data_IF_419231610023
#
_entry.id   IF_419231610023
#
_cell.length_a   1.000
_cell.length_b   1.000
_cell.length_c   1.000
_cell.angle_alpha   90.00
_cell.angle_beta   90.00
_cell.angle_gamma   90.00
#
_symmetry.space_group_name_H-M   'P 1'
#
loop_
_entity.id
_entity.type
_entity.pdbx_description
1 polymer ?
#
# COMPACT_ATOMS: atom_id res chain seq x y z
N UNK A 1 18.27 2.82 6.06
CA UNK A 1 17.57 3.92 5.26
C UNK A 1 16.73 3.19 4.22
N UNK A 2 17.68 2.76 3.41
CA UNK A 2 16.95 1.52 2.39
C UNK A 2 16.12 0.61 2.48
N UNK A 3 16.17 -0.34 3.25
CA UNK A 3 15.40 -1.49 3.89
C UNK A 3 13.92 -0.89 4.24
N UNK A 4 13.74 0.08 4.67
CA UNK A 4 12.73 0.88 5.72
C UNK A 4 11.24 0.84 4.94
N UNK A 5 12.06 1.54 2.70
CA UNK A 5 11.55 2.34 2.05
C UNK A 5 10.88 1.12 1.11
N UNK A 6 11.79 0.27 0.88
CA UNK A 6 11.51 -1.16 0.13
C UNK A 6 10.74 -1.70 1.14
N UNK A 7 10.30 -2.14 1.78
CA UNK A 7 9.84 -2.69 2.92
C UNK A 7 7.97 -1.93 2.72
N UNK A 8 7.91 -0.66 2.98
CA UNK A 8 7.15 0.23 2.55
C UNK A 8 6.48 0.15 0.81
N UNK A 9 6.91 0.35 0.05
CA UNK A 9 6.63 -0.75 -1.23
C UNK A 9 6.42 -1.69 -1.39
N UNK A 10 7.06 -2.55 -1.01
CA UNK A 10 6.47 -3.95 -0.76
C UNK A 10 4.87 -3.84 -0.41
N UNK A 11 4.75 -3.74 0.73
CA UNK A 11 3.66 -3.87 1.84
C UNK A 11 2.30 -2.81 1.18
N UNK A 12 2.66 -1.74 0.34
CA UNK A 12 1.92 -1.14 -0.37
C UNK A 12 1.21 -1.75 -1.66
N UNK A 13 2.05 -2.66 -2.67
CA UNK A 13 2.07 -3.79 -3.44
C UNK A 13 0.96 -4.81 -2.98
N UNK A 14 1.55 -5.21 -1.93
CA UNK A 14 0.77 -6.20 -1.25
C UNK A 14 -0.74 -6.27 -1.15
N UNK A 15 -0.74 -4.90 -0.40
CA UNK A 15 -2.05 -4.40 -0.18
C UNK A 15 -3.29 -4.20 -1.08
N UNK A 16 -2.30 -3.90 -2.48
CA UNK A 16 -3.54 -3.58 -3.76
C UNK A 16 -3.51 -5.00 -4.21
N UNK A 17 -2.53 -5.54 -4.26
CA UNK A 17 -3.02 -7.20 -4.83
C UNK A 17 -4.33 -8.23 -3.85
N UNK A 18 -4.07 -7.80 -2.51
CA UNK A 18 -5.28 -8.48 -2.54
C UNK A 18 -7.04 -7.35 -2.24
N UNK A 19 -6.68 -6.29 -2.00
CA UNK A 19 -7.56 -5.33 -2.61
C UNK A 19 -8.33 -6.00 -3.97
N UNK A 20 -7.40 -6.28 -5.01
CA UNK A 20 -7.37 -6.41 -6.13
C UNK A 20 -8.38 -8.21 -6.15
N UNK A 21 -7.39 -8.93 -5.47
CA UNK A 21 -8.10 -10.46 -5.13
C UNK A 21 -9.33 -10.22 -4.90
N UNK A 22 -9.86 -9.55 -3.83
CA UNK A 22 -10.87 -9.53 -3.74
C UNK A 22 -12.34 -8.82 -4.74
N UNK A 23 -11.43 -7.54 -5.54
CA UNK A 23 -12.21 -7.48 -6.42
C UNK A 23 -13.37 -8.53 -7.90
N UNK A 24 -11.70 -9.25 -7.91
CA UNK A 24 -11.46 -10.30 -9.06
C UNK A 24 -12.69 -11.60 -8.60
N UNK A 25 -12.99 -11.30 -7.52
CA UNK A 25 -13.89 -12.73 -6.59
C UNK A 25 -13.02 -13.62 -6.38
N UNK A 26 -11.82 -13.43 -6.50
CA UNK A 26 -10.56 -14.70 -6.44
C UNK A 26 -10.66 -14.81 -4.95
N UNK A 27 -11.00 -14.15 -3.92
CA UNK A 27 -10.90 -14.32 -2.52
C UNK A 27 -11.97 -12.96 -2.02
N UNK A 28 -12.92 -14.14 -1.63
CA UNK A 28 -14.33 -13.20 -1.07
C UNK A 28 -13.80 -12.80 0.40
N UNK A 29 -14.13 -12.13 1.12
CA UNK A 29 -13.76 -11.33 2.57
C UNK A 29 -14.76 -10.57 2.90
N UNK A 30 -15.17 -10.88 4.20
CA UNK A 30 -16.26 -10.27 5.03
C UNK A 30 -16.01 -8.52 4.62
N UNK A 31 -16.86 -7.91 4.59
CA UNK A 31 -17.01 -6.53 4.17
C UNK A 31 -16.24 -5.80 4.57
N UNK A 32 -16.12 -6.15 6.45
CA UNK A 32 -15.35 -5.11 7.31
C UNK A 32 -14.06 -5.79 6.94
N UNK A 33 -13.57 -6.84 6.82
CA UNK A 33 -11.77 -6.72 6.41
C UNK A 33 -11.47 -6.65 5.06
N UNK A 34 -12.77 -6.22 3.78
CA UNK A 34 -12.22 -5.67 2.51
C UNK A 34 -12.11 -3.93 3.16
N UNK A 35 -12.96 -3.28 3.99
CA UNK A 35 -13.25 -2.00 3.90
C UNK A 35 -11.56 -1.46 4.78
N UNK A 36 -11.24 -2.63 5.75
CA UNK A 36 -9.95 -2.69 6.41
C UNK A 36 -8.83 -2.65 5.50
N UNK A 37 -8.62 -3.86 4.49
CA UNK A 37 -7.73 -3.88 3.67
C UNK A 37 -7.32 -2.20 2.56
N UNK A 38 -8.84 -2.03 1.61
CA UNK A 38 -9.00 -0.68 1.26
C UNK A 38 -8.00 0.76 2.43
N UNK A 39 -8.29 0.89 3.47
CA UNK A 39 -8.27 1.79 4.36
C UNK A 39 -6.56 1.85 4.32
N UNK A 40 -6.02 0.24 4.87
CA UNK A 40 -4.66 0.04 4.59
C UNK A 40 -3.64 0.74 3.32
N UNK A 41 -4.26 -0.04 2.52
CA UNK A 41 -3.95 0.40 0.70
C UNK A 41 -3.83 1.77 1.19
N UNK A 42 -4.81 2.42 0.51
CA UNK A 42 -4.50 4.16 0.76
C UNK A 42 -3.84 4.53 1.68
N UNK A 43 -3.71 4.16 2.65
CA UNK A 43 -2.89 4.80 3.72
C UNK A 43 -0.74 4.56 3.48
N UNK A 44 -0.97 3.37 3.16
CA UNK A 44 0.22 2.94 2.41
C UNK A 44 0.58 3.59 1.25
N UNK A 45 0.10 3.56 0.02
CA UNK A 45 0.01 4.42 -0.98
C UNK A 45 0.54 6.37 -0.84
N UNK A 46 0.18 6.58 0.07
CA UNK A 46 0.74 8.03 0.64
C UNK A 46 1.42 8.11 1.57
N UNK A 47 1.66 6.80 2.33
CA UNK A 47 3.38 6.91 3.19
C UNK A 47 4.11 7.07 2.04
N UNK A 48 4.22 6.17 1.45
CA UNK A 48 5.31 5.83 0.08
C UNK A 48 5.38 7.00 -0.64
N UNK A 49 4.07 7.31 -1.01
CA UNK A 49 4.05 9.05 -1.96
C UNK A 49 4.88 10.07 -1.01
N UNK A 50 4.89 10.25 -0.01
CA UNK A 50 5.38 11.04 0.74
C UNK A 50 6.73 10.49 1.00
N UNK A 51 7.19 9.19 1.38
CA UNK A 51 8.46 9.35 1.95
C UNK A 51 9.41 9.56 0.37
N UNK A 52 8.48 8.93 -0.92
CA UNK A 52 9.36 9.48 -2.25
C UNK A 52 9.66 11.07 -2.64
N UNK A 53 8.33 11.82 -2.31
CA UNK A 53 8.97 13.43 -2.37
C UNK A 53 9.73 13.54 -1.20
N UNK A 54 9.42 13.07 -0.42
CA UNK A 54 11.31 13.69 0.73
C UNK A 54 12.37 13.52 0.13
N UNK A 55 12.30 12.43 -0.25
CA UNK A 55 13.68 11.69 -1.36
C UNK A 55 13.89 12.61 -2.12
N UNK A 56 13.21 12.68 -3.03
CA UNK A 56 13.09 13.47 -4.39
C UNK A 56 13.54 15.15 -4.11
N UNK A 57 12.95 15.55 -3.01
CA UNK A 57 13.21 17.18 -2.82
C UNK A 57 14.84 17.19 -2.50
N UNK A 58 15.39 15.91 -1.38
CA UNK A 58 17.06 15.53 -0.58
C UNK A 58 17.83 15.72 -2.11
N UNK A 59 17.47 15.37 -3.16
CA UNK A 59 18.48 14.90 -4.06
C UNK A 59 18.41 16.45 -5.33
N UNK A 60 17.58 17.22 -4.75
CA UNK A 60 17.83 18.40 -5.70
C UNK A 60 18.33 19.47 -4.98
#
# INVERSE_FOLDING_TARGET
MKARFLINILTAILLMLFVFMNYLEIWTANLVVQAIFFIAMVSAIFNVGIEYGKRAQRNK
#
